data_IF_684575596857
#
_entry.id   IF_684575596857
#
_cell.length_a   1.000
_cell.length_b   1.000
_cell.length_c   1.000
_cell.angle_alpha   90.00
_cell.angle_beta   90.00
_cell.angle_gamma   90.00
#
_symmetry.space_group_name_H-M   'P 1'
#
loop_
_entity.id
_entity.type
_entity.pdbx_description
1 polymer ?
#
# COMPACT_ATOMS: atom_id res chain seq x y z
N UNK A 1 -13.91 -14.03 -7.71
CA UNK A 1 -12.85 -13.86 -6.32
C UNK A 1 -12.13 -15.06 -5.60
N UNK A 2 -10.85 -14.12 -5.24
CA UNK A 2 -9.85 -15.11 -4.71
C UNK A 2 -9.35 -15.10 -3.12
N UNK A 3 -9.81 -15.89 -2.39
CA UNK A 3 -9.87 -15.61 -0.78
C UNK A 3 -8.82 -14.92 -0.77
N UNK A 4 -8.48 -13.74 0.14
CA UNK A 4 -7.22 -13.06 0.65
C UNK A 4 -6.55 -14.14 1.70
N UNK A 5 -7.63 -14.47 2.81
CA UNK A 5 -6.72 -14.92 4.03
C UNK A 5 -5.74 -16.61 3.45
N UNK A 6 -5.40 -17.12 2.76
CA UNK A 6 -4.61 -17.71 2.68
C UNK A 6 -3.58 -17.11 2.36
N UNK A 7 -2.96 -15.89 2.29
CA UNK A 7 -2.08 -15.14 1.52
C UNK A 7 -1.82 -14.01 2.36
N UNK A 8 -2.82 -14.11 3.79
CA UNK A 8 -2.04 -13.11 4.80
C UNK A 8 -1.18 -13.54 5.97
N UNK A 9 -0.42 -13.26 6.09
CA UNK A 9 1.05 -13.43 7.41
C UNK A 9 0.51 -13.23 9.01
N UNK A 10 0.56 -14.23 9.41
CA UNK A 10 1.08 -13.32 11.00
C UNK A 10 1.92 -12.69 11.52
N UNK A 11 1.91 -11.45 11.24
CA UNK A 11 2.76 -10.39 11.52
C UNK A 11 1.85 -8.85 11.83
N UNK A 12 2.72 -8.24 12.83
CA UNK A 12 1.72 -7.05 12.99
C UNK A 12 3.07 -6.40 13.11
N UNK A 13 3.12 -5.11 11.60
CA UNK A 13 4.02 -4.38 11.64
C UNK A 13 4.02 -3.23 12.91
N UNK A 14 5.29 -2.89 13.37
CA UNK A 14 5.68 -2.05 13.70
C UNK A 14 5.05 -0.59 13.52
N UNK A 15 4.74 0.27 14.63
CA UNK A 15 4.86 1.42 14.29
C UNK A 15 5.41 2.66 13.77
N UNK A 16 6.38 2.24 13.58
CA UNK A 16 8.02 3.08 13.33
C UNK A 16 8.23 2.61 11.74
N UNK A 17 7.27 1.43 11.40
CA UNK A 17 7.77 1.05 9.84
C UNK A 17 7.35 1.95 8.88
N UNK A 18 7.75 2.26 8.10
CA UNK A 18 7.52 3.06 6.78
C UNK A 18 6.71 2.66 5.78
N UNK A 19 5.59 3.06 5.85
CA UNK A 19 4.42 2.53 4.57
C UNK A 19 4.57 3.56 3.23
N UNK A 20 5.01 2.69 2.13
CA UNK A 20 5.67 3.20 0.47
C UNK A 20 4.22 2.67 -0.42
N UNK A 21 3.70 3.26 -0.94
CA UNK A 21 2.59 3.04 -2.10
C UNK A 21 3.38 2.53 -2.86
N UNK A 22 3.22 1.97 -3.81
CA UNK A 22 3.31 1.37 -5.20
C UNK A 22 2.63 1.63 -6.20
N UNK A 23 3.10 2.23 -7.35
CA UNK A 23 2.15 3.28 -8.52
C UNK A 23 2.66 4.51 -8.16
N UNK A 24 3.43 4.74 -9.84
CA UNK A 24 3.06 6.39 -9.99
C UNK A 24 1.89 6.77 -10.18
N UNK A 25 1.73 8.33 -10.72
CA UNK A 25 0.95 9.41 -9.31
C UNK A 25 0.70 8.65 -8.21
N UNK A 26 0.87 9.48 -7.16
CA UNK A 26 -0.06 8.79 -6.06
C UNK A 26 -1.43 9.95 -6.23
N UNK A 27 -2.51 9.52 -7.22
CA UNK A 27 -3.73 10.56 -7.60
C UNK A 27 -4.30 9.94 -6.78
N UNK A 28 -6.21 10.44 -6.53
CA UNK A 28 -7.31 10.43 -5.89
C UNK A 28 -7.71 9.48 -7.03
N UNK A 29 -7.78 9.31 -8.24
CA UNK A 29 -8.13 8.78 -9.66
C UNK A 29 -7.58 7.01 -9.54
N UNK A 30 -5.91 7.35 -9.04
CA UNK A 30 -5.45 5.94 -8.90
C UNK A 30 -5.77 4.79 -8.02
N UNK A 31 -5.98 5.53 -6.58
CA UNK A 31 -6.05 5.12 -5.89
C UNK A 31 -7.22 4.38 -5.61
N UNK A 32 -8.51 4.99 -6.50
CA UNK A 32 -10.00 4.66 -6.61
C UNK A 32 -9.78 3.50 -7.56
N UNK A 33 -9.21 3.59 -8.77
CA UNK A 33 -8.83 2.45 -10.19
C UNK A 33 -8.25 1.33 -9.21
N UNK A 34 -6.99 1.73 -8.15
CA UNK A 34 -6.27 0.08 -7.76
C UNK A 34 -7.63 -0.41 -7.00
N UNK A 35 -8.05 0.33 -5.84
CA UNK A 35 -8.85 -0.40 -5.07
C UNK A 35 -10.07 -1.14 -5.64
N UNK A 36 -10.54 -0.48 -7.02
CA UNK A 36 -11.63 -1.24 -7.61
C UNK A 36 -11.25 -2.52 -8.16
N UNK A 37 -10.02 -2.44 -8.75
CA UNK A 37 -9.27 -3.44 -9.52
C UNK A 37 -9.18 -4.55 -8.70
N UNK A 38 -8.42 -4.64 -7.09
CA UNK A 38 -8.41 -5.23 -5.75
C UNK A 38 -9.90 -5.78 -5.99
N UNK A 39 -10.49 -5.20 -5.53
CA UNK A 39 -12.01 -5.76 -5.47
C UNK A 39 -12.77 -6.84 -5.97
N UNK A 40 -12.04 -6.23 -7.75
CA UNK A 40 -12.12 -7.79 -8.14
C UNK A 40 -11.99 -8.87 -8.24
N UNK A 41 -10.48 -8.96 -7.99
CA UNK A 41 -9.89 -9.80 -7.80
C UNK A 41 -9.55 -10.88 -6.55
N UNK A 42 -9.83 -9.86 -5.49
CA UNK A 42 -9.59 -10.69 -3.62
C UNK A 42 -10.92 -10.36 -3.28
N UNK A 43 -11.44 -11.25 -1.78
CA UNK A 43 -12.41 -11.21 -0.92
C UNK A 43 -11.43 -10.86 0.65
N UNK A 44 -11.97 -10.13 1.10
CA UNK A 44 -11.34 -10.50 2.55
C UNK A 44 -12.44 -10.60 3.50
N UNK A 45 -12.62 -11.94 3.81
CA UNK A 45 -13.85 -12.29 4.89
C UNK A 45 -15.57 -12.13 3.97
N UNK A 46 -15.15 -13.02 2.64
CA UNK A 46 -16.27 -13.07 1.63
C UNK A 46 -16.56 -11.53 0.84
N UNK A 47 -16.13 -10.65 1.62
CA UNK A 47 -16.28 -9.42 0.65
C UNK A 47 -15.52 -9.04 -0.42
N UNK A 48 -15.65 -8.42 -1.41
CA UNK A 48 -15.28 -7.51 -2.47
C UNK A 48 -13.85 -7.06 -1.14
N UNK A 49 -12.79 -7.02 -1.76
CA UNK A 49 -11.65 -6.52 -0.94
C UNK A 49 -10.62 -4.93 -1.26
N UNK A 50 -10.99 -3.94 -1.05
CA UNK A 50 -11.19 -2.09 -1.34
C UNK A 50 -10.05 -2.49 -0.77
N UNK A 51 -8.56 -2.55 -1.56
CA UNK A 51 -7.21 -2.28 -0.83
C UNK A 51 -6.52 -1.34 -2.16
N UNK A 52 -5.63 -0.78 -1.17
CA UNK A 52 -4.42 -0.47 -2.41
C UNK A 52 -3.21 -1.21 -2.38
N UNK A 53 -2.15 -2.06 -2.81
CA UNK A 53 -1.32 -2.54 -2.11
C UNK A 53 0.40 -1.88 -1.85
N UNK A 54 0.94 -1.97 -0.99
CA UNK A 54 2.16 -0.85 -0.76
C UNK A 54 3.32 -2.16 0.04
N UNK A 55 4.36 -1.53 0.01
CA UNK A 55 6.23 -2.72 0.60
C UNK A 55 5.62 -1.68 2.06
N UNK A 56 6.12 -2.11 2.95
CA UNK A 56 6.89 -1.62 4.01
C UNK A 56 8.42 -2.09 4.12
N UNK A 57 8.87 -1.24 5.53
CA UNK A 57 10.14 -1.06 6.19
C UNK A 57 9.99 -2.59 6.85
N UNK A 58 10.23 -3.57 6.98
CA UNK A 58 10.18 -4.75 7.64
C UNK A 58 10.16 -6.11 7.28
N UNK A 59 10.96 -6.53 8.07
CA UNK A 59 12.43 -7.72 7.90
C UNK A 59 12.99 -7.42 6.91
N UNK A 60 13.87 -6.13 7.50
CA UNK A 60 14.98 -5.65 6.95
C UNK A 60 15.16 -4.65 5.70
N UNK A 61 13.89 -4.87 5.56
CA UNK A 61 13.41 -4.05 3.74
C UNK A 61 13.66 -2.36 4.45
N UNK A 62 14.75 -1.75 3.47
CA UNK A 62 14.82 -0.06 3.44
C UNK A 62 14.22 0.23 3.14
N UNK A 63 13.68 1.93 2.73
CA UNK A 63 12.97 2.41 1.71
C UNK A 63 14.12 2.63 0.75
N UNK A 64 15.41 2.85 0.69
CA UNK A 64 16.35 2.41 -0.28
C UNK A 64 16.30 1.15 -0.84
N UNK A 65 15.82 -0.12 -0.68
CA UNK A 65 15.69 -1.29 -1.23
C UNK A 65 14.32 -1.59 -1.67
N UNK A 66 13.18 -0.83 -0.99
CA UNK A 66 12.44 -0.68 -1.55
C UNK A 66 12.18 -0.44 -2.94
N UNK A 67 12.46 1.11 -2.96
CA UNK A 67 12.66 1.88 -4.06
C UNK A 67 13.64 1.34 -5.51
N UNK A 68 14.58 0.42 -4.85
CA UNK A 68 15.64 -0.36 -5.74
C UNK A 68 15.06 -1.49 -6.31
N UNK A 69 14.90 -2.23 -6.04
CA UNK A 69 14.25 -3.79 -6.04
C UNK A 69 12.62 -3.67 -6.71
N UNK A 70 11.54 -3.48 -6.03
CA UNK A 70 10.16 -3.40 -6.21
C UNK A 70 9.67 -2.37 -6.53
N UNK A 71 10.35 -0.92 -6.50
CA UNK A 71 9.21 0.30 -7.04
C UNK A 71 10.34 0.55 -8.26
N UNK A 72 11.78 -0.15 -8.91
CA UNK A 72 12.39 0.76 -9.71
C UNK A 72 11.66 0.89 -10.76
N UNK A 73 10.76 0.88 -11.21
CA UNK A 73 9.62 1.01 -12.64
C UNK A 73 8.73 2.35 -12.50
N UNK A 74 8.89 2.73 -10.71
CA UNK A 74 7.80 4.19 -10.39
C UNK A 74 9.11 4.91 -10.07
N UNK A 75 8.60 6.35 -10.71
CA UNK A 75 8.81 8.06 -10.96
C UNK A 75 8.95 8.50 -9.67
N UNK A 76 8.25 8.03 -8.90
CA UNK A 76 7.68 9.02 -7.95
C UNK A 76 7.48 8.05 -6.26
N UNK A 77 7.15 8.47 -5.52
CA UNK A 77 6.75 7.69 -4.17
C UNK A 77 6.32 8.89 -3.13
N UNK A 78 5.27 7.81 -2.12
CA UNK A 78 5.50 8.94 -0.59
C UNK A 78 5.38 7.96 0.58
N UNK A 79 5.54 8.31 0.98
CA UNK A 79 5.84 7.71 2.67
C UNK A 79 4.69 8.06 3.65
N UNK A 80 4.65 7.13 4.70
CA UNK A 80 3.81 7.56 5.71
C UNK A 80 4.25 6.36 6.87
N UNK A 81 4.42 6.89 8.31
CA UNK A 81 4.50 5.86 9.57
C UNK A 81 2.96 5.18 9.48
N UNK A 82 3.49 3.33 9.27
CA UNK A 82 2.84 2.69 10.36
C UNK A 82 1.70 2.97 11.02
N UNK A 83 1.94 4.02 12.49
CA UNK A 83 1.32 4.24 13.41
C UNK A 83 0.54 5.30 13.50
N UNK A 84 0.82 6.27 12.09
CA UNK A 84 -0.14 7.08 11.58
C UNK A 84 -1.31 6.64 10.83
N UNK A 85 -1.41 5.80 10.29
CA UNK A 85 -2.54 4.88 9.78
C UNK A 85 -3.01 3.78 10.35
N UNK A 86 -2.54 3.30 11.16
CA UNK A 86 -2.82 2.75 12.37
C UNK A 86 -3.87 3.67 13.02
N UNK A 87 -3.34 4.62 13.60
CA UNK A 87 -4.33 5.67 14.69
C UNK A 87 -5.61 6.12 13.82
N UNK A 88 -4.84 6.21 12.78
CA UNK A 88 -6.54 6.75 11.62
C UNK A 88 -7.53 5.52 11.45
N UNK A 89 -7.10 4.40 12.00
CA UNK A 89 -8.30 3.29 12.26
C UNK A 89 -8.41 2.50 10.54
N UNK A 90 -7.14 2.86 9.98
CA UNK A 90 -6.90 1.57 8.86
C UNK A 90 -6.53 0.12 8.95
N UNK A 91 -7.00 -0.85 8.50
CA UNK A 91 -6.38 -1.98 8.39
C UNK A 91 -5.46 -2.25 7.41
N UNK A 92 -4.03 -2.31 7.81
CA UNK A 92 -2.75 -2.92 7.56
C UNK A 92 -2.67 -4.57 7.33
N UNK A 93 -2.87 -5.06 5.65
CA UNK A 93 -2.83 -6.45 5.62
C UNK A 93 -1.23 -7.19 5.32
N UNK A 94 -0.57 -8.11 5.98
CA UNK A 94 0.59 -8.59 5.81
C UNK A 94 0.72 -9.38 4.56
N UNK A 95 -0.42 -9.64 3.38
CA UNK A 95 -0.04 -9.79 2.12
C UNK A 95 0.75 -10.77 1.79
N UNK A 96 0.65 -11.73 0.41
CA UNK A 96 1.72 -12.46 -0.27
C UNK A 96 3.45 -12.71 0.65
N UNK A 97 4.51 -12.05 0.17
CA UNK A 97 5.56 -12.10 0.45
C UNK A 97 6.39 -10.49 1.21
N UNK A 98 6.89 -10.75 2.48
CA UNK A 98 7.61 -9.14 2.59
C UNK A 98 8.32 -8.67 1.41
N UNK A 99 8.46 -7.69 1.25
CA UNK A 99 7.89 -6.48 2.06
C UNK A 99 6.20 -6.29 1.83
N UNK A 100 5.35 -7.00 1.66
CA UNK A 100 4.38 -6.34 0.78
C UNK A 100 2.54 -6.31 1.61
N UNK A 101 2.36 -5.60 1.56
CA UNK A 101 0.84 -4.86 2.05
C UNK A 101 0.05 -4.47 1.40
N UNK A 102 -1.06 -4.62 1.97
CA UNK A 102 -2.17 -3.84 1.46
C UNK A 102 -2.90 -3.38 2.55
N UNK A 103 -3.28 -2.04 2.12
CA UNK A 103 -3.84 -0.95 2.98
C UNK A 103 -5.68 -1.16 2.73
N UNK A 104 -6.70 -1.05 3.61
CA UNK A 104 -8.05 -1.75 3.28
C UNK A 104 -8.69 -0.31 3.29
N UNK A 105 -9.46 -0.04 2.59
CA UNK A 105 -10.38 1.30 2.51
C UNK A 105 -11.85 0.94 2.42
N UNK A 106 -12.21 1.44 2.91
CA UNK A 106 -14.33 1.61 3.45
C UNK A 106 -14.56 0.98 2.37
N UNK A 107 -14.35 1.89 0.85
CA UNK A 107 -14.86 2.19 -0.09
C UNK A 107 -13.87 2.71 -1.30
N UNK A 108 -14.04 2.10 -2.75
CA UNK A 108 -13.43 2.67 -3.86
C UNK A 108 -14.29 4.23 -4.03
N UNK A 109 -13.70 5.43 -3.38
CA UNK A 109 -14.33 6.39 -3.60
C UNK A 109 -13.04 7.49 -3.48
N UNK A 110 -13.68 8.84 -4.38
CA UNK A 110 -12.85 9.65 -4.53
C UNK A 110 -12.36 10.39 -2.90
N UNK A 111 -13.52 10.09 -2.17
CA UNK A 111 -13.29 10.68 -0.80
C UNK A 111 -12.39 9.98 0.25
N UNK A 112 -12.69 8.50 0.09
CA UNK A 112 -11.72 7.54 0.99
C UNK A 112 -10.44 7.91 0.43
N UNK A 113 -10.02 8.07 -0.76
CA UNK A 113 -8.72 8.01 -1.57
C UNK A 113 -8.10 9.27 -0.95
N UNK A 114 -8.53 10.69 -0.88
CA UNK A 114 -8.42 11.34 -0.21
C UNK A 114 -8.23 11.31 1.24
N UNK A 115 -8.71 11.49 1.79
CA UNK A 115 -8.64 10.60 3.19
C UNK A 115 -7.31 10.00 3.32
N UNK A 116 -7.45 9.08 2.78
CA UNK A 116 -5.62 8.19 2.78
C UNK A 116 -4.55 8.86 2.74
N UNK A 117 -4.51 9.90 1.55
CA UNK A 117 -3.84 10.80 0.49
C UNK A 117 -3.64 11.45 2.01
N UNK A 118 -4.36 12.41 2.63
CA UNK A 118 -3.88 13.76 3.76
C UNK A 118 -3.00 12.78 4.54
N UNK A 119 -2.93 11.84 4.91
CA UNK A 119 -1.63 10.78 5.41
C UNK A 119 -0.48 10.68 5.10
N UNK A 120 -0.25 10.71 3.44
CA UNK A 120 0.72 10.95 3.55
C UNK A 120 1.90 12.15 2.86
N UNK A 121 3.47 11.58 3.38
CA UNK A 121 4.32 13.17 3.50
C UNK A 121 4.48 13.35 2.16
N UNK A 122 4.72 14.29 1.69
CA UNK A 122 5.24 15.05 0.20
C UNK A 122 5.78 13.64 -0.44
N UNK A 123 5.40 13.96 -2.08
CA UNK A 123 5.71 13.15 -2.88
C UNK A 123 7.41 13.54 -3.53
N UNK A 124 7.91 12.19 -3.47
CA UNK A 124 9.42 12.37 -4.00
C UNK A 124 9.46 11.84 -5.35
N UNK A 125 10.77 12.42 -5.96
CA UNK A 125 11.07 11.56 -6.81
C UNK A 125 12.03 10.07 -6.48
N UNK A 126 11.44 9.00 -7.39
CA UNK A 126 12.54 8.15 -6.92
C UNK A 126 13.78 7.80 -7.92
N UNK A 127 15.24 7.86 -6.87
CA UNK A 127 16.29 7.87 -7.61
C UNK A 127 16.49 7.04 -8.33
N UNK A 128 16.07 6.01 -7.94
CA UNK A 128 16.45 4.40 -8.64
C UNK A 128 15.83 4.24 -10.01
N UNK A 129 14.78 5.20 -9.82
CA UNK A 129 14.03 4.87 -11.69
C UNK A 129 14.72 4.58 -12.90
N UNK A 130 14.61 3.19 -12.95
CA UNK A 130 15.10 2.95 -14.39
C UNK A 130 13.74 2.74 -15.57
N UNK A 131 14.55 2.87 -16.60
CA UNK A 131 13.66 2.70 -18.11
C UNK A 131 13.08 1.32 -17.92
N UNK A 132 12.16 0.81 -18.69
CA UNK A 132 11.98 -0.42 -18.52
C UNK A 132 11.82 -0.77 -19.93
#
# INVERSE_FOLDING_TARGET
MTSIEPHVRDEHPPDDAVFIVRGGPLTVERIVEHAARQAREYSLLGQPMISVSADLTVGGWTVEAILRERLWSRSRYATVPVGVLRSAGYLLLPTFAVPHYDIVLEEASEAAARRLLAHFGPVLDNPYKRRR
#
